data_IF_280378003680
#
_entry.id   IF_280378003680
#
_cell.length_a   1.000
_cell.length_b   1.000
_cell.length_c   1.000
_cell.angle_alpha   90.00
_cell.angle_beta   90.00
_cell.angle_gamma   90.00
#
_symmetry.space_group_name_H-M   'P 1'
#
loop_
_entity.id
_entity.type
_entity.pdbx_description
1 polymer ?
#
# COMPACT_ATOMS: atom_id res chain seq x y z
N UNK A 1 20.80 -34.16 33.26
CA UNK A 1 21.32 -34.09 31.90
C UNK A 1 20.73 -33.04 31.47
N UNK A 2 21.58 -31.77 30.91
CA UNK A 2 21.58 -30.76 30.74
C UNK A 2 21.18 -30.88 29.13
N UNK A 3 19.57 -30.49 28.95
CA UNK A 3 19.28 -31.00 27.12
C UNK A 3 19.86 -29.43 26.65
N UNK A 4 20.81 -29.27 25.79
CA UNK A 4 21.28 -28.30 24.86
C UNK A 4 20.01 -28.26 23.66
N UNK A 5 19.84 -27.05 23.59
CA UNK A 5 18.49 -26.94 22.92
C UNK A 5 19.54 -26.57 21.23
N UNK A 6 19.58 -27.41 20.61
CA UNK A 6 19.96 -27.34 19.34
C UNK A 6 20.13 -26.16 18.44
N UNK A 7 21.21 -25.76 17.76
CA UNK A 7 21.50 -24.09 17.34
C UNK A 7 20.81 -23.90 16.25
N UNK A 8 19.90 -24.69 15.32
CA UNK A 8 19.39 -24.67 14.34
C UNK A 8 17.99 -24.17 14.76
N UNK A 9 17.50 -24.69 15.93
CA UNK A 9 16.15 -24.67 16.95
C UNK A 9 16.17 -23.14 17.33
N UNK A 10 17.48 -22.42 17.87
CA UNK A 10 17.07 -21.09 17.60
C UNK A 10 16.70 -19.79 16.74
N UNK A 11 17.95 -20.64 15.77
CA UNK A 11 17.83 -20.16 14.21
C UNK A 11 16.75 -19.83 13.52
N UNK A 12 16.01 -20.78 13.37
CA UNK A 12 14.57 -20.70 12.89
C UNK A 12 13.47 -20.22 13.56
N UNK A 13 13.33 -20.39 15.06
CA UNK A 13 12.45 -19.37 16.02
C UNK A 13 12.83 -17.34 15.81
N UNK A 14 14.01 -17.50 15.73
CA UNK A 14 14.74 -15.63 15.33
C UNK A 14 14.19 -15.70 14.20
N UNK A 15 13.90 -16.65 13.31
CA UNK A 15 13.56 -16.17 11.49
C UNK A 15 12.05 -16.17 11.66
N UNK A 16 11.51 -16.65 12.23
CA UNK A 16 9.84 -16.44 12.42
C UNK A 16 9.63 -15.67 13.19
N UNK A 17 9.70 -14.78 14.17
CA UNK A 17 9.83 -13.83 14.72
C UNK A 17 10.08 -12.55 13.85
N UNK A 18 11.45 -12.55 13.01
CA UNK A 18 11.34 -11.64 12.64
C UNK A 18 10.60 -11.25 10.79
N UNK A 19 10.23 -12.28 10.71
CA UNK A 19 8.70 -12.56 9.34
C UNK A 19 7.87 -12.13 9.91
N UNK A 20 7.22 -12.40 10.79
CA UNK A 20 6.23 -11.94 12.02
C UNK A 20 5.97 -10.31 12.55
N UNK A 21 7.44 -9.60 12.51
CA UNK A 21 7.65 -8.28 12.82
C UNK A 21 7.38 -7.45 11.09
N UNK A 22 7.46 -8.17 9.97
CA UNK A 22 7.45 -7.45 8.95
C UNK A 22 5.64 -7.07 8.59
N UNK A 23 6.04 -6.19 7.81
CA UNK A 23 4.08 -5.53 7.76
C UNK A 23 3.86 -6.35 6.37
N UNK A 24 2.85 -7.08 6.96
CA UNK A 24 1.92 -8.02 6.10
C UNK A 24 1.25 -7.30 4.95
N UNK A 25 0.74 -5.98 5.11
CA UNK A 25 -0.39 -5.61 4.01
C UNK A 25 -0.06 -3.65 3.96
N UNK A 26 -0.07 -3.20 3.18
CA UNK A 26 -1.03 -1.78 3.36
C UNK A 26 -1.40 -1.30 4.11
N UNK A 27 -1.22 -0.25 4.98
CA UNK A 27 -1.63 0.25 6.25
C UNK A 27 -2.50 1.37 5.90
N UNK A 28 -1.76 2.07 4.78
CA UNK A 28 -2.74 3.65 4.26
C UNK A 28 -3.85 3.34 3.40
N UNK A 29 -3.65 1.81 2.47
CA UNK A 29 -4.69 1.46 1.44
C UNK A 29 -6.55 2.02 1.48
N UNK A 30 -6.59 1.68 3.08
CA UNK A 30 -7.71 2.44 3.50
C UNK A 30 -8.26 3.59 3.67
N UNK A 31 -6.93 4.55 3.62
CA UNK A 31 -7.42 6.12 3.99
C UNK A 31 -7.29 6.61 2.52
N UNK A 32 -7.45 5.71 1.14
CA UNK A 32 -7.38 6.45 -0.15
C UNK A 32 -8.26 5.66 -1.05
N UNK A 33 -9.06 6.83 -1.54
CA UNK A 33 -9.88 5.58 -2.81
C UNK A 33 -9.15 5.00 -3.89
N UNK A 34 -10.08 3.70 -3.80
CA UNK A 34 -8.55 2.69 -4.80
C UNK A 34 -9.46 3.14 -6.53
N UNK A 35 -9.16 3.32 -7.18
CA UNK A 35 -9.50 3.60 -8.65
C UNK A 35 -9.20 2.41 -9.38
N UNK A 36 -10.08 1.36 -10.05
CA UNK A 36 -9.78 0.29 -10.78
C UNK A 36 -10.37 0.47 -11.99
N UNK A 37 -9.55 -0.77 -13.14
CA UNK A 37 -10.49 -0.01 -14.39
C UNK A 37 -9.63 0.69 -15.24
N UNK A 38 -8.81 1.13 -14.85
CA UNK A 38 -8.01 1.56 -15.79
C UNK A 38 -7.26 0.95 -16.95
N UNK A 39 -7.79 1.74 -18.04
CA UNK A 39 -7.31 1.62 -19.68
C UNK A 39 -6.24 2.34 -19.87
N UNK A 40 -4.72 1.99 -20.70
CA UNK A 40 -3.65 3.13 -20.42
C UNK A 40 -2.90 3.35 -19.83
N UNK A 41 -1.76 4.44 -19.97
CA UNK A 41 -0.80 4.87 -19.15
C UNK A 41 -1.62 6.40 -18.07
N UNK A 42 -2.46 6.53 -18.05
CA UNK A 42 -2.55 8.36 -18.07
C UNK A 42 -4.26 7.89 -17.51
N UNK A 43 -4.91 8.56 -16.42
CA UNK A 43 -6.08 8.70 -16.03
C UNK A 43 -6.67 10.19 -15.77
N UNK A 44 -7.73 10.61 -15.82
CA UNK A 44 -8.49 11.55 -15.39
C UNK A 44 -9.12 11.71 -14.46
N UNK A 45 -9.47 12.88 -13.46
CA UNK A 45 -10.20 12.60 -12.39
C UNK A 45 -10.51 14.19 -12.60
N UNK A 46 -12.54 14.15 -12.55
CA UNK A 46 -13.23 15.38 -12.29
C UNK A 46 -13.10 15.68 -10.88
N UNK A 47 -12.78 16.82 -10.71
CA UNK A 47 -13.13 17.54 -9.61
C UNK A 47 -13.78 19.04 -8.91
N UNK A 48 -15.06 18.86 -8.29
CA UNK A 48 -15.63 20.19 -7.83
C UNK A 48 -14.82 20.62 -6.72
N UNK A 49 -15.02 21.93 -6.56
CA UNK A 49 -14.85 22.67 -5.55
C UNK A 49 -15.40 22.82 -4.86
N UNK A 50 -15.10 23.01 -3.59
CA UNK A 50 -15.84 22.53 -2.41
C UNK A 50 -16.49 24.24 -2.34
N UNK A 51 -18.13 24.42 -1.61
CA UNK A 51 -18.73 25.28 -1.80
C UNK A 51 -19.46 25.23 -0.43
N UNK A 52 -19.38 26.44 0.46
CA UNK A 52 -19.40 26.62 1.44
C UNK A 52 -20.64 27.22 1.66
N UNK A 53 -21.53 26.39 2.77
CA UNK A 53 -23.23 27.13 2.79
C UNK A 53 -23.33 28.65 3.95
N UNK A 54 -23.70 29.30 2.89
CA UNK A 54 -24.36 30.57 3.64
C UNK A 54 -25.14 30.88 4.61
N UNK A 55 -25.20 31.46 5.47
CA UNK A 55 -26.49 32.04 6.58
C UNK A 55 -27.11 32.61 6.15
N UNK A 56 -28.45 32.23 6.42
CA UNK A 56 -29.59 33.34 6.49
C UNK A 56 -29.96 33.93 7.55
N UNK A 57 -29.94 35.29 7.42
CA UNK A 57 -30.22 36.19 8.44
C UNK A 57 -31.43 36.70 8.61
N UNK A 58 -32.05 36.84 7.37
CA UNK A 58 -33.53 37.70 6.95
C UNK A 58 -34.58 36.44 6.70
N UNK A 59 -35.99 36.78 6.55
CA UNK A 59 -36.66 36.26 5.70
C UNK A 59 -37.31 35.94 4.62
N UNK A 60 -36.63 37.19 3.94
CA UNK A 60 -36.66 37.58 2.29
C UNK A 60 -35.62 37.67 1.92
N UNK A 61 -34.74 37.12 2.31
CA UNK A 61 -33.04 37.34 1.97
C UNK A 61 -33.09 36.73 0.42
N UNK A 62 -32.48 37.30 -0.55
CA UNK A 62 -31.97 36.72 -1.91
C UNK A 62 -30.96 35.68 -1.67
N UNK A 63 -30.92 34.57 -2.21
CA UNK A 63 -30.18 33.60 -2.03
C UNK A 63 -28.82 33.98 -3.41
N UNK A 64 -27.68 33.58 -3.01
CA UNK A 64 -26.44 34.39 -3.60
C UNK A 64 -26.22 32.33 -4.28
N UNK A 65 -26.20 32.44 -5.39
CA UNK A 65 -25.79 31.24 -6.01
C UNK A 65 -24.18 31.43 -6.68
N UNK A 66 -23.74 30.25 -5.85
CA UNK A 66 -22.40 30.24 -5.82
C UNK A 66 -21.89 28.99 -6.94
N UNK A 67 -21.35 29.07 -7.82
CA UNK A 67 -21.07 28.46 -9.22
C UNK A 67 -19.61 28.00 -8.62
N UNK A 68 -19.39 26.40 -8.44
CA UNK A 68 -18.60 25.67 -8.16
C UNK A 68 -17.49 25.26 -9.25
N UNK A 69 -15.89 25.54 -9.10
CA UNK A 69 -15.46 25.54 -10.28
C UNK A 69 -14.95 24.09 -10.23
N UNK A 70 -14.80 23.89 -11.76
CA UNK A 70 -14.77 22.36 -11.98
C UNK A 70 -13.40 22.22 -12.70
N UNK A 71 -12.52 21.52 -11.67
CA UNK A 71 -11.15 21.02 -12.08
C UNK A 71 -10.96 19.58 -12.58
N UNK A 72 -10.01 19.39 -13.80
CA UNK A 72 -9.65 17.82 -14.77
C UNK A 72 -7.75 17.67 -13.81
N UNK A 73 -8.23 16.95 -12.94
CA UNK A 73 -6.68 16.38 -12.26
C UNK A 73 -6.44 14.81 -13.17
N UNK A 74 -4.97 15.17 -13.75
CA UNK A 74 -4.75 14.37 -14.66
C UNK A 74 -3.36 13.03 -13.74
N UNK A 75 -3.44 11.98 -13.79
CA UNK A 75 -2.38 11.18 -13.10
C UNK A 75 -1.80 10.37 -14.14
N UNK A 76 -0.54 9.53 -13.77
CA UNK A 76 0.02 8.56 -14.52
C UNK A 76 0.07 7.43 -13.83
N UNK A 77 -0.18 6.17 -14.24
CA UNK A 77 -0.11 5.28 -13.84
C UNK A 77 1.84 4.78 -13.70
N UNK A 78 2.40 4.22 -12.56
CA UNK A 78 3.86 3.95 -12.22
C UNK A 78 3.51 2.23 -11.92
N UNK A 79 4.36 1.28 -13.18
CA UNK A 79 4.37 -0.08 -12.60
C UNK A 79 5.40 -0.87 -11.33
N UNK A 80 5.25 -0.95 -10.59
CA UNK A 80 6.17 -1.56 -9.25
C UNK A 80 6.11 -3.03 -9.63
N UNK A 81 7.32 -3.80 -9.50
CA UNK A 81 7.89 -5.07 -9.67
C UNK A 81 8.65 -5.10 -8.67
N UNK A 82 8.42 -6.56 -7.99
CA UNK A 82 9.72 -7.40 -7.21
C UNK A 82 9.64 -8.51 -7.67
N UNK A 83 11.12 -8.89 -7.90
CA UNK A 83 11.00 -10.12 -8.36
C UNK A 83 12.73 -11.05 -7.48
N UNK A 84 12.66 -12.38 -7.03
CA UNK A 84 13.56 -12.65 -5.95
C UNK A 84 13.95 -14.12 -7.11
N UNK A 85 15.19 -13.69 -7.64
CA UNK A 85 16.03 -14.84 -7.72
C UNK A 85 16.46 -16.18 -7.07
N UNK A 86 15.75 -17.59 -7.29
CA UNK A 86 16.37 -18.32 -6.88
C UNK A 86 17.52 -19.91 -7.25
N UNK A 87 17.99 -19.79 -6.99
CA UNK A 87 18.63 -20.77 -7.96
C UNK A 87 18.47 -22.03 -7.26
N UNK A 88 18.12 -23.49 -8.66
CA UNK A 88 17.39 -24.45 -8.51
C UNK A 88 18.11 -25.34 -7.54
N UNK A 89 19.58 -25.39 -7.44
CA UNK A 89 20.41 -26.15 -6.11
C UNK A 89 20.38 -25.49 -4.84
N UNK A 90 19.68 -24.05 -5.08
CA UNK A 90 19.54 -24.10 -3.54
C UNK A 90 18.65 -24.77 -2.23
N UNK A 91 17.53 -24.98 -3.53
CA UNK A 91 16.27 -25.35 -3.01
C UNK A 91 16.59 -27.06 -2.69
N UNK A 92 17.83 -27.85 -3.35
CA UNK A 92 18.12 -29.31 -2.67
C UNK A 92 18.49 -28.87 -1.39
N UNK A 93 19.26 -27.67 -0.98
CA UNK A 93 20.32 -27.86 -0.02
C UNK A 93 19.85 -27.20 1.22
N UNK A 94 18.16 -26.49 1.31
CA UNK A 94 17.84 -26.00 2.30
C UNK A 94 16.98 -26.91 2.72
N UNK A 95 17.06 -26.97 4.02
CA UNK A 95 16.04 -28.10 5.69
C UNK A 95 14.60 -27.59 5.20
N UNK A 96 14.49 -26.56 5.09
CA UNK A 96 13.30 -25.97 5.15
C UNK A 96 12.93 -24.96 3.51
N UNK A 97 11.32 -25.15 3.57
CA UNK A 97 10.66 -24.71 2.22
C UNK A 97 11.23 -23.56 2.39
N UNK A 98 11.73 -22.87 1.88
CA UNK A 98 12.27 -21.42 1.40
C UNK A 98 10.85 -20.01 0.95
N UNK A 99 10.42 -21.36 0.14
CA UNK A 99 9.21 -20.50 -1.01
C UNK A 99 8.36 -19.77 -0.63
N UNK A 100 7.97 -20.18 0.57
CA UNK A 100 6.52 -19.78 1.60
C UNK A 100 7.57 -18.37 1.94
N UNK A 101 8.38 -17.95 2.73
CA UNK A 101 8.97 -16.81 3.38
C UNK A 101 9.59 -15.77 2.01
N UNK A 102 10.26 -16.56 1.16
CA UNK A 102 9.96 -15.43 -0.20
C UNK A 102 8.80 -14.95 -0.92
N UNK A 103 8.07 -15.78 -0.75
CA UNK A 103 6.06 -15.04 -1.28
C UNK A 103 6.21 -14.09 0.10
N UNK A 104 5.62 -14.30 1.07
CA UNK A 104 5.63 -13.13 2.21
C UNK A 104 6.77 -11.88 1.92
N UNK A 105 7.63 -11.90 1.82
CA UNK A 105 8.40 -10.92 1.81
C UNK A 105 8.43 -9.89 0.59
N UNK A 106 7.68 -10.55 -0.54
CA UNK A 106 7.78 -10.26 -2.04
C UNK A 106 5.98 -9.96 -1.51
N UNK A 107 4.96 -9.85 -0.72
CA UNK A 107 3.87 -9.43 -0.58
C UNK A 107 3.99 -7.92 0.14
N UNK A 108 4.79 -8.32 1.33
CA UNK A 108 4.91 -7.52 2.59
C UNK A 108 6.11 -5.91 1.31
N UNK A 109 7.08 -6.22 0.46
CA UNK A 109 7.49 -5.60 0.06
C UNK A 109 6.15 -4.54 -1.29
N UNK A 110 5.75 -5.16 -1.57
CA UNK A 110 4.48 -4.49 -2.43
C UNK A 110 3.89 -3.69 -1.68
N UNK A 111 3.15 -4.12 -0.44
CA UNK A 111 2.44 -2.94 0.61
C UNK A 111 2.91 -2.50 1.04
N UNK A 112 4.57 -1.99 1.30
CA UNK A 112 5.42 -1.03 2.00
C UNK A 112 5.70 0.04 0.80
N UNK A 113 5.39 -0.45 -0.10
CA UNK A 113 5.85 0.67 -1.49
C UNK A 113 4.42 1.54 -1.49
N UNK A 114 3.11 0.71 -1.10
CA UNK A 114 2.32 1.05 -1.68
C UNK A 114 1.93 2.39 -0.43
N UNK A 115 2.13 2.22 0.70
CA UNK A 115 2.24 3.62 2.06
C UNK A 115 3.03 4.17 1.62
N UNK A 116 4.37 4.05 0.57
CA UNK A 116 5.35 5.17 0.55
C UNK A 116 4.81 6.20 -0.37
N UNK A 117 4.02 5.61 -1.50
CA UNK A 117 3.44 6.13 -2.24
C UNK A 117 2.51 6.89 -1.68
N UNK A 118 1.80 6.66 -0.84
CA UNK A 118 0.78 7.22 -0.34
C UNK A 118 1.39 8.77 0.25
N UNK A 119 2.15 7.91 0.91
CA UNK A 119 2.94 8.72 2.16
C UNK A 119 3.87 10.56 1.04
N UNK A 120 3.93 9.94 0.54
CA UNK A 120 4.80 10.51 -0.83
C UNK A 120 3.71 11.79 -1.40
N UNK A 121 2.76 11.52 -1.47
CA UNK A 121 2.03 12.13 -2.28
C UNK A 121 1.09 13.57 -1.28
N UNK A 122 1.07 13.46 -0.01
CA UNK A 122 0.90 13.35 1.46
C UNK A 122 1.58 14.78 1.36
N UNK A 123 3.08 15.01 0.90
CA UNK A 123 3.95 15.78 1.70
C UNK A 123 3.95 16.23 0.34
#
# INVERSE_FOLDING_TARGET
VAFTIEQHHVIKYADDVQMAYQQDASRMRNCVELKTGIVGKSFSTNDIDIVEAVTKDSRHEQHSHQDPEHKVRWGNLTYYYNSIMMDRDDDARVLADPKNSYVMTNAASLGRRADRTIISALL
#
